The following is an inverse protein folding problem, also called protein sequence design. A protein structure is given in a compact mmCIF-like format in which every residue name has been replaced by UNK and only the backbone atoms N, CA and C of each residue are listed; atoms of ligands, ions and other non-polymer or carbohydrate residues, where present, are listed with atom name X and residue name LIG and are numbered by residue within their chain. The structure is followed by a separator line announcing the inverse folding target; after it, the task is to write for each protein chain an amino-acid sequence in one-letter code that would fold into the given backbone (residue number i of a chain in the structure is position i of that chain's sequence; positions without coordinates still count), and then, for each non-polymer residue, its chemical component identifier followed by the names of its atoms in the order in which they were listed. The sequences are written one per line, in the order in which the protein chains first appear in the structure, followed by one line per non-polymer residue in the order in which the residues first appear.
data_IF_247445005654
#
_entry.id   IF_247445005654
#
_cell.length_a   1.000
_cell.length_b   1.000
_cell.length_c   1.000
_cell.angle_alpha   90.00
_cell.angle_beta   90.00
_cell.angle_gamma   90.00
#
_symmetry.space_group_name_H-M   'P 1'
#
loop_
_entity.id
_entity.type
_entity.pdbx_description
1 polymer ?
#
# COMPACT_ATOMS: atom_id res chain seq x y z
N UNK A 1 44.22 23.09 -81.42
CA UNK A 1 44.03 23.89 -80.09
C UNK A 1 42.34 23.47 -79.53
N UNK A 2 42.80 22.95 -78.62
CA UNK A 2 43.36 22.01 -77.48
C UNK A 2 43.17 21.37 -76.55
N UNK A 3 43.71 21.12 -75.87
CA UNK A 3 43.51 20.33 -74.14
C UNK A 3 42.05 19.35 -74.13
N UNK A 4 42.15 17.60 -73.62
CA UNK A 4 43.06 17.29 -72.18
C UNK A 4 41.88 17.76 -71.24
N UNK A 5 41.80 16.55 -70.81
CA UNK A 5 41.05 16.58 -69.37
C UNK A 5 39.63 15.62 -69.30
N UNK A 6 40.15 14.25 -68.86
CA UNK A 6 39.96 13.52 -67.65
C UNK A 6 39.32 14.21 -66.65
N UNK A 7 38.36 13.99 -66.26
CA UNK A 7 37.67 14.28 -65.00
C UNK A 7 36.87 12.76 -64.32
N UNK A 8 37.93 12.18 -63.50
CA UNK A 8 37.43 11.26 -62.41
C UNK A 8 36.20 11.54 -61.47
N UNK A 9 34.65 10.63 -61.88
CA UNK A 9 34.20 10.64 -61.00
C UNK A 9 34.18 9.68 -60.32
N UNK A 10 34.51 10.37 -58.86
CA UNK A 10 34.73 9.16 -57.55
C UNK A 10 33.60 8.98 -57.23
N UNK A 11 33.43 7.20 -56.66
CA UNK A 11 32.62 7.22 -55.53
C UNK A 11 32.29 7.60 -54.81
N UNK A 12 31.26 8.28 -54.47
CA UNK A 12 31.36 9.48 -53.25
C UNK A 12 30.18 8.14 -52.24
N UNK A 13 30.84 6.97 -51.39
CA UNK A 13 29.97 6.40 -50.46
C UNK A 13 29.11 6.85 -49.63
N UNK A 14 27.72 6.93 -49.18
CA UNK A 14 26.80 7.57 -48.67
C UNK A 14 27.10 7.25 -47.12
N UNK A 15 28.01 8.29 -46.54
CA UNK A 15 28.05 7.93 -44.82
C UNK A 15 26.94 7.70 -44.17
N UNK A 16 26.97 6.56 -43.44
CA UNK A 16 25.95 6.58 -42.15
C UNK A 16 25.83 7.04 -40.68
N UNK A 17 26.05 7.68 -40.52
CA UNK A 17 26.66 8.20 -39.07
C UNK A 17 26.08 9.56 -38.15
N UNK A 18 24.69 9.90 -39.21
CA UNK A 18 24.14 10.61 -37.97
C UNK A 18 22.55 10.72 -37.55
N UNK A 19 22.57 9.47 -37.45
CA UNK A 19 20.71 9.01 -37.24
C UNK A 19 20.84 8.50 -36.19
N UNK A 20 21.45 8.47 -35.14
CA UNK A 20 21.51 7.22 -34.11
C UNK A 20 21.91 7.93 -32.69
N UNK A 21 21.20 8.94 -32.78
CA UNK A 21 21.22 10.28 -31.57
C UNK A 21 20.45 10.70 -31.16
N UNK A 22 19.24 10.29 -30.85
CA UNK A 22 17.75 10.37 -30.50
C UNK A 22 16.71 9.41 -30.07
N UNK A 23 16.92 8.48 -29.26
CA UNK A 23 16.06 7.69 -28.52
C UNK A 23 16.70 7.22 -27.25
N UNK A 24 17.19 8.49 -26.67
CA UNK A 24 17.23 7.63 -24.93
C UNK A 24 15.76 7.85 -24.43
N UNK A 25 15.21 6.30 -24.82
CA UNK A 25 13.93 6.13 -24.13
C UNK A 25 13.97 6.76 -22.52
N UNK A 26 13.42 7.93 -22.16
CA UNK A 26 13.44 8.31 -20.55
C UNK A 26 12.76 6.95 -20.39
N UNK A 27 13.08 6.05 -19.62
CA UNK A 27 12.69 5.02 -18.56
C UNK A 27 12.03 5.59 -17.68
N UNK A 28 10.92 6.34 -17.57
CA UNK A 28 9.96 6.70 -16.85
C UNK A 28 10.01 6.13 -15.64
N UNK A 29 11.09 6.66 -14.01
CA UNK A 29 11.14 5.67 -13.22
C UNK A 29 9.68 5.54 -12.95
N UNK A 30 9.24 4.54 -12.83
CA UNK A 30 8.06 3.82 -11.94
C UNK A 30 8.80 4.12 -10.67
N UNK A 31 7.85 4.58 -9.36
CA UNK A 31 8.23 5.08 -8.38
C UNK A 31 7.69 3.59 -7.96
N UNK A 32 9.34 3.14 -7.59
CA UNK A 32 9.31 1.94 -6.79
C UNK A 32 8.41 1.67 -5.49
N UNK A 33 7.27 1.62 -6.05
CA UNK A 33 6.48 1.40 -4.32
C UNK A 33 7.14 0.31 -3.82
N UNK A 34 7.70 0.83 -2.51
CA UNK A 34 9.06 0.48 -1.93
C UNK A 34 8.74 -1.24 -1.33
N UNK A 35 7.63 -1.73 -1.48
CA UNK A 35 6.57 -2.64 -0.55
C UNK A 35 5.91 -4.06 -2.07
N UNK A 36 6.37 -4.74 -2.71
CA UNK A 36 6.29 -5.58 -3.56
C UNK A 36 4.45 -5.42 -3.30
N UNK A 37 3.80 -5.99 -4.73
CA UNK A 37 2.75 -6.31 -4.70
C UNK A 37 1.97 -7.06 -4.30
N UNK A 38 2.91 -8.43 -4.22
CA UNK A 38 2.13 -8.86 -3.45
C UNK A 38 2.18 -9.57 -2.30
N UNK A 39 3.11 -8.22 -1.55
CA UNK A 39 3.05 -8.12 -0.14
C UNK A 39 2.07 -7.53 0.53
N UNK A 40 1.78 -6.40 -0.38
CA UNK A 40 0.35 -5.91 -0.64
C UNK A 40 -0.70 -6.01 -0.84
N UNK A 41 -0.78 -7.24 -1.12
CA UNK A 41 -1.56 -8.31 -1.63
C UNK A 41 -2.35 -8.99 -0.53
N UNK A 42 -1.20 -9.24 0.22
CA UNK A 42 -1.37 -10.24 1.45
C UNK A 42 -1.78 -9.33 2.33
N UNK A 43 -1.35 -8.19 2.73
CA UNK A 43 -1.88 -6.73 3.83
C UNK A 43 -2.88 -6.54 3.91
N UNK A 44 -3.69 -6.67 2.45
CA UNK A 44 -4.65 -6.35 2.15
C UNK A 44 -5.98 -7.08 2.67
N UNK A 45 -5.58 -8.53 2.22
CA UNK A 45 -6.34 -9.75 2.85
C UNK A 45 -6.38 -10.00 4.28
N UNK A 46 -5.00 -9.38 4.74
CA UNK A 46 -5.19 -9.81 6.42
C UNK A 46 -5.87 -8.58 7.39
N UNK A 47 -5.88 -7.29 6.44
CA UNK A 47 -6.78 -6.19 6.80
C UNK A 47 -8.21 -6.63 6.65
N UNK A 48 -8.77 -6.76 5.82
CA UNK A 48 -10.30 -7.48 5.34
C UNK A 48 -10.17 -8.33 6.82
N UNK A 49 -9.27 -9.37 6.62
CA UNK A 49 -9.88 -10.54 7.81
C UNK A 49 -10.07 -9.62 9.26
N UNK A 50 -9.16 -8.73 9.55
CA UNK A 50 -8.94 -8.30 10.60
C UNK A 50 -10.52 -7.32 10.79
N UNK A 51 -10.61 -6.62 9.80
CA UNK A 51 -11.55 -5.77 9.39
C UNK A 51 -13.41 -6.27 9.82
N UNK A 52 -12.98 -7.73 9.32
CA UNK A 52 -14.49 -8.90 9.54
C UNK A 52 -14.70 -9.33 11.31
N UNK A 53 -13.68 -9.40 11.80
CA UNK A 53 -13.34 -9.84 12.70
C UNK A 53 -13.86 -9.23 14.30
N UNK A 54 -12.92 -7.63 13.50
CA UNK A 54 -13.67 -6.42 14.70
C UNK A 54 -15.11 -6.52 14.07
N UNK A 55 -15.65 -6.17 13.36
CA UNK A 55 -17.44 -5.97 12.95
C UNK A 55 -18.01 -7.06 13.42
N UNK A 56 -17.65 -8.04 13.19
CA UNK A 56 -18.45 -9.38 13.86
C UNK A 56 -18.60 -9.13 15.56
N UNK A 57 -17.05 -9.04 16.32
CA UNK A 57 -17.18 -8.42 17.79
C UNK A 57 -18.23 -7.32 17.72
N UNK A 58 -17.92 -6.49 17.19
CA UNK A 58 -18.93 -5.24 17.24
C UNK A 58 -20.48 -5.32 17.09
N UNK A 59 -20.41 -6.14 16.19
CA UNK A 59 -22.07 -6.92 15.95
C UNK A 59 -22.78 -7.71 17.36
N UNK A 60 -21.81 -8.54 17.68
CA UNK A 60 -21.74 -9.21 18.74
C UNK A 60 -22.30 -8.52 20.26
N UNK A 61 -21.15 -7.47 20.24
CA UNK A 61 -21.24 -6.74 21.40
C UNK A 61 -22.26 -5.61 21.22
N UNK A 62 -22.70 -5.38 20.18
CA UNK A 62 -23.92 -4.33 20.13
C UNK A 62 -25.37 -5.33 20.26
N UNK A 63 -25.41 -6.32 19.49
CA UNK A 63 -26.65 -7.32 19.98
C UNK A 63 -26.71 -7.93 20.96
N UNK A 64 -25.82 -8.58 21.53
CA UNK A 64 -25.41 -8.95 23.70
C UNK A 64 -24.90 -8.87 24.23
N UNK A 65 -24.42 -7.45 24.86
CA UNK A 65 -23.80 -6.52 25.78
C UNK A 65 -23.38 -7.41 26.71
N UNK A 66 -24.28 -8.50 27.20
CA UNK A 66 -23.77 -9.01 27.93
C UNK A 66 -23.19 -10.52 27.98
N UNK A 67 -23.36 -11.20 26.94
CA UNK A 67 -22.39 -11.97 26.10
C UNK A 67 -20.81 -12.06 25.95
N UNK A 68 -20.72 -10.33 26.18
CA UNK A 68 -19.10 -10.29 25.85
C UNK A 68 -18.55 -10.28 27.38
N UNK A 69 -19.19 -10.91 28.50
CA UNK A 69 -18.19 -10.63 29.96
C UNK A 69 -17.94 -12.23 30.63
N UNK A 70 -17.47 -12.87 28.93
CA UNK A 70 -16.46 -14.55 29.18
C UNK A 70 -15.57 -13.91 29.47
N UNK A 71 -14.32 -12.83 29.32
CA UNK A 71 -13.06 -13.12 29.40
C UNK A 71 -12.22 -11.43 29.77
N UNK A 72 -12.96 -11.03 30.18
CA UNK A 72 -12.58 -9.03 30.28
C UNK A 72 -11.87 -9.20 31.96
N UNK A 73 -11.50 -10.66 32.36
CA UNK A 73 -11.01 -10.84 34.05
C UNK A 73 -9.57 -10.53 33.43
N UNK A 74 -8.66 -9.13 33.37
CA UNK A 74 -7.83 -8.29 33.62
C UNK A 74 -6.29 -9.73 33.44
N UNK A 75 -5.92 -9.99 32.03
CA UNK A 75 -5.19 -9.91 31.53
C UNK A 75 -3.68 -9.19 31.66
N UNK A 76 -3.64 -8.68 33.01
CA UNK A 76 -2.42 -8.08 33.40
C UNK A 76 -1.88 -8.31 34.99
N UNK A 77 -1.46 -9.89 35.01
CA UNK A 77 -0.91 -10.58 36.07
C UNK A 77 0.53 -10.32 35.62
N UNK A 78 1.21 -9.23 35.89
CA UNK A 78 2.45 -9.16 36.34
C UNK A 78 2.59 -8.29 37.49
N UNK A 79 2.61 -9.56 38.23
CA UNK A 79 3.73 -9.17 39.57
C UNK A 79 4.03 -7.89 39.90
N UNK A 80 3.14 -7.63 41.35
CA UNK A 80 4.08 -7.49 42.48
C UNK A 80 3.30 -7.18 43.97
N UNK A 81 3.50 -8.18 44.87
CA UNK A 81 3.05 -8.07 46.26
C UNK A 81 3.13 -6.51 46.68
N UNK A 82 1.81 -6.33 47.30
CA UNK A 82 2.01 -6.22 48.98
C UNK A 82 1.23 -5.10 49.71
N UNK A 83 0.36 -6.07 50.91
CA UNK A 83 -0.46 -5.34 51.96
C UNK A 83 -0.64 -4.17 51.64
N UNK A 84 -2.39 -4.27 52.21
CA UNK A 84 -2.99 -2.83 52.00
C UNK A 84 -4.55 -3.35 51.92
N UNK A 85 -5.03 -3.77 53.12
CA UNK A 85 -6.80 -3.36 53.75
C UNK A 85 -6.92 -1.86 53.23
N UNK A 86 -8.22 -1.83 52.32
CA UNK A 86 -9.00 -1.10 52.63
C UNK A 86 -10.05 -1.36 52.20
N UNK A 87 -11.47 -1.33 52.57
CA UNK A 87 -12.21 -0.69 52.74
C UNK A 87 -12.74 0.18 52.06
N UNK A 88 -13.88 0.28 51.33
CA UNK A 88 -14.51 1.52 51.14
C UNK A 88 -14.72 1.45 49.47
N UNK A 89 -15.96 1.72 49.19
CA UNK A 89 -16.83 2.15 47.76
C UNK A 89 -16.21 2.40 46.65
N UNK A 90 -16.66 1.91 45.50
CA UNK A 90 -16.10 1.97 44.43
C UNK A 90 -17.38 1.30 43.20
N UNK A 91 -18.76 2.23 43.92
CA UNK A 91 -19.90 2.55 43.12
C UNK A 91 -19.65 3.53 42.10
N UNK A 92 -18.20 3.81 40.94
CA UNK A 92 -17.99 4.71 39.99
C UNK A 92 -17.70 4.06 38.89
N UNK A 93 -17.40 2.58 38.90
CA UNK A 93 -17.28 2.27 37.21
C UNK A 93 -18.21 2.55 36.66
N UNK A 94 -19.12 3.72 36.33
CA UNK A 94 -19.68 3.71 35.18
C UNK A 94 -19.37 3.27 33.84
N UNK A 95 -19.27 2.33 33.21
CA UNK A 95 -18.75 1.70 31.65
C UNK A 95 -19.55 2.96 30.64
N UNK A 96 -18.79 3.73 30.47
CA UNK A 96 -19.78 5.19 29.66
C UNK A 96 -19.93 4.45 28.22
N UNK A 97 -19.34 3.31 27.92
CA UNK A 97 -20.19 2.27 26.74
C UNK A 97 -21.69 1.25 26.88
N UNK A 98 -22.13 1.23 28.31
CA UNK A 98 -23.45 0.47 28.38
C UNK A 98 -24.11 1.87 27.60
N UNK A 99 -25.06 0.80 26.29
CA UNK A 99 -26.00 1.64 25.97
C UNK A 99 -26.80 1.80 27.29
N UNK A 100 -27.50 2.93 27.08
CA UNK A 100 -28.97 2.94 28.44
C UNK A 100 -30.18 1.58 28.31
N UNK A 101 -30.37 0.66 29.31
CA UNK A 101 -31.09 -0.10 29.34
C UNK A 101 -32.37 0.24 29.36
N UNK A 102 -33.34 -0.51 28.64
CA UNK A 102 -34.95 -0.09 28.15
C UNK A 102 -35.51 0.53 29.45
N UNK A 103 -34.82 0.81 30.54
CA UNK A 103 -35.54 0.99 31.78
C UNK A 103 -34.22 2.74 31.88
N UNK A 104 -33.65 2.75 31.18
CA UNK A 104 -32.84 4.38 31.06
C UNK A 104 -33.33 4.92 30.36
N UNK A 105 -33.43 4.38 29.00
CA UNK A 105 -33.93 5.02 28.05
C UNK A 105 -35.13 5.75 28.19
N UNK A 106 -36.26 4.86 29.04
CA UNK A 106 -37.22 5.14 29.49
C UNK A 106 -37.28 6.67 30.35
N UNK A 107 -36.28 6.39 31.77
CA UNK A 107 -36.22 7.14 32.75
C UNK A 107 -35.82 8.74 31.89
N UNK A 108 -35.11 8.99 30.66
CA UNK A 108 -34.44 9.91 30.09
C UNK A 108 -35.94 10.30 29.37
N UNK A 109 -36.25 9.42 28.54
CA UNK A 109 -38.02 10.04 27.89
C UNK A 109 -38.39 11.13 28.85
N UNK A 110 -38.83 10.00 29.87
CA UNK A 110 -39.72 10.75 31.24
C UNK A 110 -38.84 12.14 31.93
N UNK A 111 -37.82 12.36 32.00
CA UNK A 111 -36.87 13.11 32.41
C UNK A 111 -37.30 14.52 31.31
N UNK A 112 -37.92 14.24 30.18
CA UNK A 112 -37.86 15.09 29.14
C UNK A 112 -36.95 15.37 28.31
N UNK A 113 -35.34 14.88 28.39
CA UNK A 113 -34.35 14.89 28.03
C UNK A 113 -34.57 15.05 26.23
N UNK A 114 -34.01 16.37 25.64
CA UNK A 114 -34.20 16.82 24.29
C UNK A 114 -33.95 15.81 22.88
N UNK A 115 -32.73 15.10 23.51
CA UNK A 115 -32.57 14.00 22.45
C UNK A 115 -33.05 12.87 22.62
N UNK A 116 -33.79 12.28 23.02
CA UNK A 116 -34.36 11.57 23.41
C UNK A 116 -35.85 11.68 23.12
N UNK A 117 -36.30 12.72 23.33
CA UNK A 117 -37.47 13.38 22.80
C UNK A 117 -37.73 13.19 21.35
N UNK A 118 -36.38 13.78 20.63
CA UNK A 118 -36.34 13.87 19.24
C UNK A 118 -36.60 12.60 18.74
N UNK A 119 -35.80 11.87 18.82
CA UNK A 119 -35.59 10.81 18.14
C UNK A 119 -36.62 9.79 18.74
N UNK A 120 -37.69 9.27 19.89
CA UNK A 120 -38.77 9.25 19.51
C UNK A 120 -39.99 9.69 18.84
N UNK A 121 -39.86 11.07 18.67
CA UNK A 121 -40.73 12.02 17.81
C UNK A 121 -40.58 11.58 16.08
N UNK A 122 -39.42 11.61 15.90
CA UNK A 122 -38.60 11.09 14.45
C UNK A 122 -39.16 9.38 14.08
N UNK A 123 -38.89 8.61 14.70
CA UNK A 123 -39.40 7.35 14.78
C UNK A 123 -41.11 6.66 14.70
N UNK A 124 -42.16 8.06 15.67
CA UNK A 124 -43.31 8.11 15.67
C UNK A 124 -43.60 8.50 15.04
N UNK A 125 -43.48 9.43 13.81
CA UNK A 125 -43.88 10.24 13.40
C UNK A 125 -44.77 11.95 13.82
N UNK A 126 -44.22 12.19 15.12
CA UNK A 126 -44.09 13.24 15.81
C UNK A 126 -44.92 13.10 16.60
N UNK A 127 -45.54 11.87 17.33
CA UNK A 127 -46.48 11.74 18.02
C UNK A 127 -46.01 11.43 19.27
N UNK A 128 -45.98 11.57 20.49
CA UNK A 128 -45.88 11.42 21.97
C UNK A 128 -46.10 9.93 22.57
N UNK A 129 -45.75 8.84 22.32
CA UNK A 129 -46.05 7.70 22.77
C UNK A 129 -47.13 7.48 24.36
N UNK A 130 -48.28 7.54 24.02
CA UNK A 130 -48.84 7.71 25.75
C UNK A 130 -48.97 6.38 26.56
N UNK A 131 -48.66 5.24 25.82
CA UNK A 131 -48.71 4.08 26.83
C UNK A 131 -47.25 3.50 26.99
N UNK A 132 -46.89 2.63 27.85
CA UNK A 132 -45.63 2.08 27.78
C UNK A 132 -45.16 1.19 26.62
N UNK A 133 -46.40 0.30 26.71
CA UNK A 133 -46.57 -0.73 25.54
C UNK A 133 -45.94 -0.32 23.94
N UNK A 134 -46.69 1.24 24.11
CA UNK A 134 -45.78 1.65 22.74
C UNK A 134 -44.48 2.15 22.35
N UNK A 135 -43.92 2.69 23.76
CA UNK A 135 -42.57 2.87 23.80
C UNK A 135 -41.62 1.62 23.97
N UNK A 136 -42.10 0.53 24.18
CA UNK A 136 -41.21 -0.88 23.87
C UNK A 136 -41.46 -1.05 22.64
N UNK A 137 -42.22 -0.79 21.70
CA UNK A 137 -42.20 -0.96 20.39
C UNK A 137 -41.82 -0.27 19.28
N UNK A 138 -41.16 1.44 20.25
CA UNK A 138 -40.57 1.92 19.44
C UNK A 138 -39.01 1.87 19.64
N UNK A 139 -39.05 1.36 21.01
CA UNK A 139 -37.40 1.31 21.17
C UNK A 139 -36.96 0.12 20.59
N UNK A 140 -37.63 -0.86 20.56
CA UNK A 140 -37.45 -2.07 19.39
C UNK A 140 -37.60 -1.81 18.41
N UNK A 141 -38.25 -0.82 17.28
CA UNK A 141 -37.86 -0.53 16.45
C UNK A 141 -36.47 0.58 16.00
N UNK A 142 -36.35 1.36 16.89
CA UNK A 142 -34.73 2.15 16.80
C UNK A 142 -34.08 1.14 16.97
N UNK A 143 -33.60 0.39 17.68
CA UNK A 143 -32.81 -1.10 17.83
C UNK A 143 -33.01 -1.90 16.49
N UNK A 144 -33.76 -1.91 15.73
CA UNK A 144 -33.39 -2.67 14.62
C UNK A 144 -33.10 -1.85 13.61
N UNK A 145 -33.23 -0.39 13.54
CA UNK A 145 -32.66 0.40 12.47
C UNK A 145 -31.41 1.02 12.70
N UNK A 146 -30.82 0.73 14.13
CA UNK A 146 -29.68 0.69 14.43
C UNK A 146 -28.37 -0.32 13.98
N UNK A 147 -29.32 -1.49 14.19
CA UNK A 147 -28.51 -3.12 13.62
C UNK A 147 -28.60 -2.97 12.29
N UNK A 148 -29.69 -2.52 11.56
CA UNK A 148 -29.85 -2.54 10.04
C UNK A 148 -28.38 -1.59 9.41
N UNK A 149 -28.26 -0.48 10.39
CA UNK A 149 -27.25 0.94 9.75
C UNK A 149 -25.87 0.27 10.11
N UNK A 150 -25.49 -0.54 11.23
CA UNK A 150 -24.56 -1.10 11.47
C UNK A 150 -23.91 -1.93 10.88
N UNK A 151 -25.41 -3.00 10.03
CA UNK A 151 -24.60 -4.16 9.42
C UNK A 151 -24.24 -3.61 8.01
N UNK A 152 -25.12 -2.47 7.47
CA UNK A 152 -25.07 -1.51 5.97
C UNK A 152 -23.07 -1.50 5.71
N UNK A 153 -23.39 -0.60 7.37
CA UNK A 153 -21.52 0.21 7.39
C UNK A 153 -20.82 -0.94 7.33
N UNK A 154 -20.81 -2.30 7.59
CA UNK A 154 -20.26 -3.56 7.77
C UNK A 154 -20.39 -3.86 6.26
N UNK A 155 -21.46 -4.10 5.77
CA UNK A 155 -21.28 -4.59 3.71
C UNK A 155 -20.85 -3.87 3.52
N UNK A 156 -20.53 -2.55 3.45
CA UNK A 156 -20.27 -1.47 2.68
C UNK A 156 -18.60 -1.78 2.82
N UNK A 157 -17.87 -1.67 4.06
CA UNK A 157 -16.83 -2.07 4.25
C UNK A 157 -15.91 -3.21 3.84
N UNK A 158 -16.84 -4.25 4.06
CA UNK A 158 -16.48 -5.44 3.14
C UNK A 158 -16.38 -5.44 1.84
N UNK A 159 -17.45 -4.75 1.20
CA UNK A 159 -17.70 -4.82 -0.31
C UNK A 159 -16.20 -3.53 -1.12
N UNK A 160 -16.33 -2.92 0.17
CA UNK A 160 -15.38 -2.14 -0.80
C UNK A 160 -13.87 -2.90 -0.41
N UNK A 161 -13.32 -2.88 0.22
CA UNK A 161 -12.33 -3.57 0.79
C UNK A 161 -12.01 -5.14 -0.05
N UNK A 162 -12.76 -6.22 -0.31
CA UNK A 162 -13.49 -7.07 -1.57
C UNK A 162 -12.71 -5.87 -2.86
N UNK A 163 -13.10 -5.56 -3.38
CA UNK A 163 -12.96 -4.15 -4.51
C UNK A 163 -11.44 -3.95 -5.08
N UNK A 164 -11.19 -3.84 -3.81
CA UNK A 164 -9.54 -3.00 -3.41
C UNK A 164 -8.40 -4.28 -3.54
N UNK A 165 -9.26 -5.02 -3.01
CA UNK A 165 -8.18 -6.57 -3.33
C UNK A 165 -8.06 -6.69 -5.27
N UNK A 166 -9.37 -6.96 -5.64
CA UNK A 166 -9.65 -7.55 -6.78
C UNK A 166 -8.82 -6.52 -7.69
N UNK A 167 -8.59 -5.43 -7.29
CA UNK A 167 -8.05 -4.52 -8.09
C UNK A 167 -6.67 -4.54 -8.10
N UNK A 168 -6.44 -5.23 -6.78
CA UNK A 168 -4.61 -5.33 -6.86
C UNK A 168 -4.45 -6.56 -7.34
N UNK A 169 -5.30 -7.62 -6.93
CA UNK A 169 -4.60 -8.41 -7.89
C UNK A 169 -4.44 -8.67 -10.03
N UNK A 170 -5.62 -7.66 -9.94
CA UNK A 170 -5.39 -7.27 -11.04
C UNK A 170 -4.05 -6.52 -11.77
N UNK A 171 -3.72 -5.67 -10.86
CA UNK A 171 -2.36 -4.69 -10.96
C UNK A 171 -0.99 -5.83 -10.60
N UNK A 172 -1.40 -7.19 -10.33
CA UNK A 172 -0.49 -8.22 -10.39
C UNK A 172 0.69 -8.13 -11.58
N UNK A 173 1.99 -7.68 -11.42
CA UNK A 173 2.72 -8.12 -12.31
C UNK A 173 2.90 -9.55 -13.08
N UNK A 174 2.79 -9.76 -14.33
CA UNK A 174 2.56 -10.89 -14.75
C UNK A 174 1.71 -12.12 -14.30
N UNK A 175 0.55 -11.74 -13.95
CA UNK A 175 -0.62 -12.65 -13.78
C UNK A 175 -1.42 -13.26 -15.19
N UNK A 176 -1.30 -12.41 -16.31
CA UNK A 176 -2.06 -13.28 -17.43
C UNK A 176 -0.92 -14.31 -17.55
N UNK A 177 0.16 -14.30 -17.24
CA UNK A 177 1.03 -14.90 -18.11
C UNK A 177 1.48 -16.57 -17.35
N UNK A 178 1.01 -17.26 -17.99
CA UNK A 178 1.56 -18.77 -18.01
C UNK A 178 3.12 -19.02 -17.70
N UNK A 179 3.28 -20.22 -16.49
CA UNK A 179 4.73 -20.28 -16.32
C UNK A 179 5.23 -20.37 -17.47
N UNK A 180 5.01 -21.33 -18.37
CA UNK A 180 6.37 -21.59 -19.55
C UNK A 180 6.05 -20.04 -20.51
N UNK A 181 5.35 -19.74 -20.24
CA UNK A 181 6.03 -17.96 -20.63
C UNK A 181 6.76 -17.33 -20.32
N UNK A 182 6.34 -16.88 -18.64
CA UNK A 182 7.08 -16.86 -17.69
C UNK A 182 8.91 -17.12 -17.91
N UNK A 183 9.20 -18.21 -17.75
CA UNK A 183 10.40 -19.30 -18.07
C UNK A 183 10.72 -19.24 -19.69
N UNK A 184 10.22 -18.71 -20.50
CA UNK A 184 10.60 -18.25 -21.89
C UNK A 184 11.14 -16.82 -21.98
N UNK A 185 10.43 -15.73 -20.86
CA UNK A 185 10.84 -14.45 -20.83
C UNK A 185 12.10 -14.24 -20.07
N UNK A 186 12.13 -15.29 -18.56
CA UNK A 186 13.68 -15.39 -18.72
C UNK A 186 14.83 -15.58 -19.07
N UNK A 187 14.55 -16.47 -19.54
CA UNK A 187 15.85 -16.46 -20.90
C UNK A 187 16.05 -15.89 -21.78
N UNK A 188 14.99 -15.32 -22.48
CA UNK A 188 15.19 -14.57 -23.07
C UNK A 188 16.27 -12.57 -22.45
N UNK A 189 15.67 -12.75 -21.34
CA UNK A 189 15.94 -11.63 -20.61
C UNK A 189 17.79 -12.15 -20.36
N UNK A 190 17.85 -13.55 -19.73
CA UNK A 190 19.44 -13.91 -19.56
C UNK A 190 20.09 -13.45 -20.58
N UNK A 191 19.51 -13.96 -21.66
CA UNK A 191 20.69 -14.02 -23.34
C UNK A 191 20.44 -12.07 -23.18
N UNK A 192 19.99 -11.25 -23.55
CA UNK A 192 19.98 -10.05 -23.57
C UNK A 192 21.13 -9.27 -22.56
N UNK A 193 20.49 -9.75 -21.19
CA UNK A 193 21.74 -9.18 -20.24
C UNK A 193 23.04 -10.05 -20.39
N UNK A 194 23.12 -11.02 -21.28
CA UNK A 194 24.44 -11.55 -21.26
C UNK A 194 25.33 -11.00 -22.66
N UNK A 195 24.54 -10.57 -23.35
CA UNK A 195 25.03 -9.67 -24.75
C UNK A 195 25.61 -8.53 -24.34
N UNK A 196 24.47 -7.72 -23.37
CA UNK A 196 25.14 -6.51 -23.13
C UNK A 196 25.77 -6.47 -21.90
N UNK A 197 26.37 -7.64 -20.87
CA UNK A 197 27.48 -7.74 -20.26
C UNK A 197 28.88 -7.63 -21.44
N UNK A 198 28.82 -8.67 -22.35
CA UNK A 198 30.09 -8.84 -23.54
C UNK A 198 30.36 -7.12 -24.14
N UNK A 199 28.86 -6.48 -24.54
CA UNK A 199 29.35 -5.57 -25.34
C UNK A 199 29.73 -4.17 -23.70
N UNK A 200 29.52 -4.25 -22.61
CA UNK A 200 29.69 -3.36 -21.75
C UNK A 200 31.43 -3.89 -21.54
N UNK A 201 31.99 -4.79 -21.54
CA UNK A 201 33.17 -5.28 -21.63
C UNK A 201 34.16 -4.87 -22.33
N UNK A 202 33.60 -5.14 -23.91
CA UNK A 202 34.65 -4.87 -25.19
C UNK A 202 34.62 -3.18 -24.71
N UNK A 203 33.36 -2.32 -24.44
CA UNK A 203 33.50 -0.75 -24.55
C UNK A 203 34.39 -0.53 -22.99
N UNK A 204 34.54 -0.91 -22.02
CA UNK A 204 35.41 -1.22 -21.36
C UNK A 204 37.13 -1.52 -21.89
N UNK A 205 37.44 -2.43 -22.24
CA UNK A 205 38.44 -2.68 -23.01
C UNK A 205 39.23 -1.71 -24.31
N UNK A 206 38.11 -0.99 -24.95
CA UNK A 206 38.49 0.17 -25.65
C UNK A 206 38.60 1.21 -24.66
N UNK A 207 37.70 1.94 -23.37
CA UNK A 207 38.45 3.18 -22.75
C UNK A 207 39.53 2.42 -22.43
N UNK A 208 39.92 1.51 -21.60
CA UNK A 208 41.27 1.05 -21.05
C UNK A 208 42.17 1.54 -22.20
N UNK A 209 42.54 0.76 -23.40
CA UNK A 209 43.09 0.88 -23.86
C UNK A 209 43.74 2.52 -24.66
N UNK A 210 42.43 3.04 -24.81
CA UNK A 210 42.46 4.20 -25.04
C UNK A 210 43.60 5.46 -23.95
N UNK A 211 43.24 4.92 -22.87
CA UNK A 211 43.50 5.54 -21.78
C UNK A 211 45.37 5.65 -21.36
N UNK A 212 45.28 3.95 -21.75
CA UNK A 212 46.59 3.86 -21.21
C UNK A 212 47.26 4.70 -22.78
N UNK A 213 46.80 4.96 -23.69
CA UNK A 213 47.51 5.44 -24.85
C UNK A 213 48.20 6.75 -24.68
N UNK A 214 46.87 7.41 -23.80
CA UNK A 214 47.05 8.75 -23.80
C UNK A 214 48.11 8.90 -22.26
N UNK A 215 47.80 7.70 -21.78
CA UNK A 215 48.81 8.22 -20.07
C UNK A 215 50.52 7.93 -20.70
N UNK A 216 50.66 6.79 -21.80
CA UNK A 216 51.79 6.78 -22.32
C UNK A 216 52.44 8.49 -23.39
N UNK A 217 51.34 8.29 -24.00
CA UNK A 217 51.74 10.08 -25.25
C UNK A 217 52.51 11.02 -24.36
N UNK A 218 51.43 11.47 -22.98
CA UNK A 218 51.22 12.41 -22.13
C UNK A 218 52.80 11.95 -21.47
N UNK A 219 52.79 11.03 -20.84
CA UNK A 219 54.38 10.82 -19.88
C UNK A 219 55.39 10.69 -21.05
N UNK A 220 55.39 10.22 -22.70
CA UNK A 220 56.45 10.90 -23.57
C UNK A 220 56.83 12.21 -23.48
N UNK A 221 55.46 12.97 -24.07
CA UNK A 221 55.66 14.56 -24.12
C UNK A 221 56.11 14.98 -22.72
N UNK A 222 55.82 14.69 -21.82
CA UNK A 222 56.10 15.28 -20.43
C UNK A 222 58.05 14.90 -20.32
N UNK A 223 58.57 13.96 -20.16
CA UNK A 223 59.66 13.66 -20.54
C UNK A 223 60.35 13.81 -21.08
N UNK A 224 59.85 14.23 -22.71
CA UNK A 224 60.70 15.30 -24.00
C UNK A 224 60.67 16.33 -23.20
N UNK A 225 59.55 17.39 -23.16
CA UNK A 225 59.66 18.52 -22.62
C UNK A 225 60.13 18.69 -21.51
N UNK A 226 60.59 18.10 -20.88
CA UNK A 226 61.65 18.21 -19.07
C UNK A 226 62.93 17.84 -19.63
N UNK A 227 62.98 17.58 -20.59
CA UNK A 227 64.61 17.08 -21.07
C UNK A 227 64.87 15.56 -20.13
N UNK A 228 64.21 14.96 -20.05
CA UNK A 228 64.73 14.29 -19.11
C UNK A 228 64.90 12.64 -19.89
N UNK A 229 66.44 12.64 -20.20
CA UNK A 229 66.57 11.35 -20.82
C UNK A 229 66.88 10.14 -19.90
N UNK A 230 65.43 9.21 -20.34
CA UNK A 230 65.22 8.08 -19.77
C UNK A 230 66.33 7.43 -20.54
N UNK A 231 67.60 7.62 -20.57
CA UNK A 231 68.52 6.39 -20.45
C UNK A 231 68.69 5.13 -19.48
N UNK A 232 68.39 3.66 -20.47
CA UNK A 232 68.79 2.63 -19.88
C UNK A 232 69.48 2.54 -18.67
N UNK A 233 68.51 1.89 -17.48
CA UNK A 233 69.19 1.38 -16.35
C UNK A 233 68.61 -0.18 -16.20
#
# INVERSE_FOLDING_TARGET
MGSSGDDMNVDQEPTPAQDALHQVSEGEGEEEEKVDPITKLQDAVDGLSLAMFEALRGLRDAVAPESGNLGGMNANANNTDTNGANDGNNANNRNENSEPDFEEFWQSYRAGDVATMALVHQVNGGQAPMRREDYIRIHAKIEMEKDAELVAKLAGTVLQKSADIDDQVMAVPGMHRTRAQQMQRIEELLRLNQEEIERLDQSHKLATERQSQIRQFIRDKTCLALAIDEGEG
#
